data_IF_942432170163
#
_entry.id   IF_942432170163
#
_cell.length_a   1.000
_cell.length_b   1.000
_cell.length_c   1.000
_cell.angle_alpha   90.00
_cell.angle_beta   90.00
_cell.angle_gamma   90.00
#
_symmetry.space_group_name_H-M   'P 1'
#
loop_
_entity.id
_entity.type
_entity.pdbx_description
1 polymer ?
#
# COMPACT_ATOMS: atom_id res chain seq x y z
N UNK A 1 23.85 -12.43 -8.95
CA UNK A 1 22.27 -12.73 -8.07
C UNK A 1 23.42 -12.17 -6.38
N UNK A 2 23.26 -11.41 -5.70
CA UNK A 2 23.69 -11.22 -4.56
C UNK A 2 22.64 -12.25 -3.89
N UNK A 3 22.93 -13.71 -3.15
CA UNK A 3 22.52 -14.15 -2.15
C UNK A 3 21.99 -13.59 -0.94
N UNK A 4 20.85 -13.47 -0.77
CA UNK A 4 20.12 -13.50 0.27
C UNK A 4 19.83 -14.63 1.31
N UNK A 5 20.96 -13.71 2.26
CA UNK A 5 21.44 -14.61 3.80
C UNK A 5 20.21 -14.81 4.36
N UNK A 6 19.01 -14.09 4.39
CA UNK A 6 17.91 -14.51 5.03
C UNK A 6 17.98 -13.98 6.99
N UNK A 7 19.75 -13.32 6.98
CA UNK A 7 20.18 -12.98 8.37
C UNK A 7 20.01 -10.87 8.35
N UNK A 8 19.57 -10.35 9.58
CA UNK A 8 19.07 -8.78 9.21
C UNK A 8 20.32 -8.65 9.87
N UNK A 9 20.94 -7.37 10.14
CA UNK A 9 21.84 -6.17 10.90
C UNK A 9 21.88 -6.23 12.03
N UNK A 10 20.56 -6.67 12.79
CA UNK A 10 20.54 -6.72 14.10
C UNK A 10 20.29 -8.11 14.83
N UNK A 11 21.21 -9.18 13.95
CA UNK A 11 21.38 -10.37 14.12
C UNK A 11 19.97 -11.22 14.54
N UNK A 12 18.92 -10.52 13.94
CA UNK A 12 17.36 -11.28 13.74
C UNK A 12 17.23 -11.78 12.62
N UNK A 13 16.13 -12.60 12.10
CA UNK A 13 15.55 -12.32 10.62
C UNK A 13 14.74 -11.67 10.27
N UNK A 14 15.10 -11.84 8.78
CA UNK A 14 14.87 -10.72 7.99
C UNK A 14 13.73 -10.38 7.60
N UNK A 15 12.72 -9.39 7.86
CA UNK A 15 11.80 -8.96 7.72
C UNK A 15 11.33 -10.28 6.45
N UNK A 16 11.33 -10.35 5.32
CA UNK A 16 10.98 -10.93 4.13
C UNK A 16 11.30 -12.29 4.16
N UNK A 17 12.27 -13.19 5.21
CA UNK A 17 12.64 -14.57 5.04
C UNK A 17 11.28 -15.38 4.95
N UNK A 18 9.97 -15.04 5.43
CA UNK A 18 9.39 -16.02 5.16
C UNK A 18 8.54 -16.56 3.64
N UNK A 19 8.50 -14.63 3.17
CA UNK A 19 8.30 -14.87 1.88
C UNK A 19 9.26 -15.78 0.80
N UNK A 20 10.56 -15.38 1.21
CA UNK A 20 11.85 -16.35 0.62
C UNK A 20 11.50 -17.73 0.55
N UNK A 21 11.23 -18.13 2.08
CA UNK A 21 11.09 -19.31 1.85
C UNK A 21 9.84 -20.54 0.95
N UNK A 22 9.07 -19.64 1.27
CA UNK A 22 8.23 -20.26 0.54
C UNK A 22 8.48 -20.39 -1.16
N UNK A 23 9.02 -19.18 -1.67
CA UNK A 23 9.61 -19.24 -2.81
C UNK A 23 10.59 -20.37 -3.37
N UNK A 24 11.62 -20.28 -2.68
CA UNK A 24 12.21 -20.84 -2.09
C UNK A 24 11.77 -22.57 -2.36
N UNK A 25 11.22 -22.83 -1.63
CA UNK A 25 10.06 -24.54 -1.75
C UNK A 25 10.01 -24.81 -2.77
N UNK A 26 8.52 -23.51 -3.63
CA UNK A 26 8.52 -23.76 -4.58
C UNK A 26 9.26 -24.11 -5.52
N UNK A 27 10.48 -23.46 -5.47
CA UNK A 27 11.74 -22.90 -6.43
C UNK A 27 12.35 -24.40 -6.85
N UNK A 28 12.32 -25.36 -5.72
CA UNK A 28 12.89 -26.05 -5.43
C UNK A 28 12.13 -27.98 -5.84
N UNK A 29 10.64 -27.34 -6.03
CA UNK A 29 9.59 -28.69 -6.61
C UNK A 29 9.01 -28.50 -7.63
N UNK A 30 9.40 -27.82 -8.71
CA UNK A 30 8.96 -27.62 -9.94
C UNK A 30 9.90 -27.18 -10.88
N UNK A 31 9.54 -27.84 -11.95
CA UNK A 31 10.51 -28.09 -13.34
C UNK A 31 10.61 -26.89 -14.26
N UNK A 32 9.52 -26.00 -13.85
CA UNK A 32 9.43 -24.21 -14.54
C UNK A 32 9.32 -23.11 -13.26
N UNK A 33 10.24 -23.41 -12.50
CA UNK A 33 9.86 -22.05 -11.65
C UNK A 33 9.19 -20.42 -12.18
N UNK A 34 9.47 -20.71 -13.62
CA UNK A 34 10.00 -18.95 -14.16
C UNK A 34 7.84 -18.77 -14.05
N UNK A 35 7.79 -19.84 -14.53
CA UNK A 35 6.07 -19.45 -14.78
C UNK A 35 5.47 -20.50 -13.14
N UNK A 36 5.96 -21.45 -12.86
CA UNK A 36 4.83 -22.03 -11.64
C UNK A 36 5.02 -21.21 -10.26
N UNK A 37 6.39 -20.68 -9.71
CA UNK A 37 6.70 -20.30 -8.67
C UNK A 37 6.42 -18.40 -8.99
N UNK A 38 5.73 -17.76 -10.13
CA UNK A 38 5.95 -16.63 -10.19
C UNK A 38 5.29 -15.69 -8.64
N UNK A 39 4.16 -15.91 -8.45
CA UNK A 39 3.28 -15.68 -7.17
C UNK A 39 4.32 -15.79 -5.95
N UNK A 40 4.30 -16.39 -5.74
CA UNK A 40 5.22 -16.52 -4.32
C UNK A 40 6.85 -15.28 -4.60
N UNK A 41 7.45 -15.60 -6.08
CA UNK A 41 8.24 -14.51 -6.08
C UNK A 41 8.10 -13.08 -5.91
N UNK A 42 6.28 -12.67 -6.57
CA UNK A 42 5.92 -11.27 -6.55
C UNK A 42 5.77 -11.21 -4.94
N UNK A 43 5.28 -12.08 -4.21
CA UNK A 43 5.25 -12.02 -2.83
C UNK A 43 6.63 -11.40 -2.21
N UNK A 44 7.66 -12.67 -2.18
CA UNK A 44 8.91 -12.03 -1.83
C UNK A 44 9.38 -10.46 -2.61
N UNK A 45 9.14 -10.11 -3.59
CA UNK A 45 9.62 -8.85 -4.62
C UNK A 45 8.80 -7.96 -4.06
N UNK A 46 7.40 -7.96 -3.62
CA UNK A 46 6.55 -7.04 -3.02
C UNK A 46 6.63 -6.60 -1.33
N UNK A 47 7.09 -7.75 -0.33
CA UNK A 47 7.96 -7.33 0.33
C UNK A 47 9.14 -6.51 0.61
N UNK A 48 10.28 -6.58 0.02
CA UNK A 48 11.37 -6.05 -0.22
C UNK A 48 11.58 -4.59 -0.60
N UNK A 49 10.13 -4.51 -1.75
CA UNK A 49 10.19 -3.04 -2.21
C UNK A 49 8.88 -2.43 -1.92
N UNK A 50 7.76 -3.05 -1.02
CA UNK A 50 6.44 -2.78 -0.60
C UNK A 50 5.78 -1.52 -1.66
N UNK A 51 6.14 -1.56 -3.58
CA UNK A 51 6.06 -0.79 -4.34
C UNK A 51 4.06 -0.73 -4.62
N UNK A 52 3.67 -1.72 -4.12
CA UNK A 52 1.82 -2.14 -4.23
C UNK A 52 1.21 -1.44 -2.94
N UNK A 53 2.11 -1.35 -1.69
CA UNK A 53 1.61 -0.99 -0.57
C UNK A 53 1.45 0.53 -0.89
N UNK A 54 2.92 0.90 -1.45
CA UNK A 54 3.41 2.21 -1.52
C UNK A 54 1.96 2.98 -1.99
N UNK A 55 1.85 2.05 -3.15
CA UNK A 55 0.75 2.82 -4.64
C UNK A 55 -1.15 2.86 -3.71
N UNK A 56 -0.96 2.18 -2.97
CA UNK A 56 -2.13 1.55 -2.28
C UNK A 56 -2.54 3.06 -1.62
N UNK A 57 -1.28 3.00 -0.49
CA UNK A 57 -1.48 4.26 0.26
C UNK A 57 -1.61 5.83 -0.02
N UNK A 58 -0.73 5.97 -0.88
CA UNK A 58 -0.91 6.80 -1.57
C UNK A 58 -2.78 7.59 -2.03
N UNK A 59 -3.06 6.30 -3.01
CA UNK A 59 -4.59 6.44 -3.60
C UNK A 59 -5.47 6.30 -2.19
N UNK A 60 -5.57 5.86 -1.09
CA UNK A 60 -5.81 6.53 -0.08
C UNK A 60 -5.55 7.83 0.60
N UNK A 61 -4.66 7.98 0.37
CA UNK A 61 -4.31 9.15 1.20
C UNK A 61 -4.87 10.44 -0.03
N UNK A 62 -5.05 10.23 -0.87
CA UNK A 62 -5.39 11.33 -1.89
C UNK A 62 -7.06 11.12 -1.75
N UNK A 63 -7.38 10.13 -1.82
CA UNK A 63 -9.50 10.27 -1.36
C UNK A 63 -9.59 10.74 0.26
N UNK A 64 -8.80 10.74 1.00
CA UNK A 64 -9.11 10.95 2.25
C UNK A 64 -8.82 12.21 2.46
N UNK A 65 -7.73 12.90 1.22
CA UNK A 65 -7.55 14.39 1.12
C UNK A 65 -9.01 15.23 0.09
N UNK A 66 -9.43 14.65 -0.31
CA UNK A 66 -10.93 14.70 -1.31
C UNK A 66 -11.99 15.42 -0.58
N UNK A 67 -12.08 14.06 0.93
CA UNK A 67 -12.50 14.21 2.47
C UNK A 67 -12.53 15.28 2.76
N UNK A 68 -11.28 15.48 3.52
CA UNK A 68 -10.91 16.38 4.06
C UNK A 68 -11.31 17.96 3.64
N UNK A 69 -11.01 18.13 2.58
CA UNK A 69 -11.36 19.35 1.92
C UNK A 69 -13.25 19.84 1.81
N UNK A 70 -13.85 18.81 1.32
CA UNK A 70 -15.08 18.80 1.49
C UNK A 70 -15.90 18.99 2.97
N UNK A 71 -14.75 18.46 3.92
CA UNK A 71 -15.57 18.93 5.41
C UNK A 71 -15.00 20.19 6.05
N UNK A 72 -14.63 20.77 5.10
CA UNK A 72 -14.28 22.26 6.02
C UNK A 72 -15.48 23.25 6.16
N UNK A 73 -15.46 23.71 7.47
CA UNK A 73 -16.90 24.06 7.67
C UNK A 73 -16.88 25.78 6.53
N UNK A 74 -17.90 25.88 6.13
CA UNK A 74 -18.04 27.36 5.60
C UNK A 74 -18.68 28.53 6.72
N UNK A 75 -17.44 29.66 6.94
CA UNK A 75 -18.06 30.91 7.05
C UNK A 75 -19.36 31.42 6.70
N UNK A 76 -20.29 32.47 7.69
CA UNK A 76 -21.12 32.66 7.26
C UNK A 76 -21.17 34.47 8.18
N UNK A 77 -20.86 35.18 6.84
CA UNK A 77 -20.64 36.48 7.46
C UNK A 77 -21.60 36.54 8.13
N UNK A 78 -23.03 36.60 7.87
CA UNK A 78 -24.36 37.75 8.75
C UNK A 78 -24.17 37.36 10.01
N UNK A 79 -24.49 35.63 10.72
CA UNK A 79 -23.80 35.00 11.65
C UNK A 79 -22.78 35.00 12.08
N UNK A 80 -21.84 35.52 11.98
CA UNK A 80 -20.23 35.73 12.54
C UNK A 80 -19.58 33.76 12.86
N UNK A 81 -20.04 32.93 11.80
CA UNK A 81 -19.82 31.60 12.41
C UNK A 81 -19.38 30.94 11.21
N UNK A 82 -19.06 29.53 11.97
CA UNK A 82 -18.58 28.69 10.80
C UNK A 82 -19.95 27.28 10.99
N UNK A 83 -20.45 27.23 9.86
CA UNK A 83 -21.36 26.49 9.45
C UNK A 83 -20.44 24.94 8.69
N UNK A 84 -20.89 23.92 9.48
CA UNK A 84 -21.11 22.67 8.68
C UNK A 84 -21.69 21.94 7.26
N UNK A 85 -20.77 21.68 6.55
CA UNK A 85 -21.14 21.18 5.23
C UNK A 85 -21.74 19.97 5.45
N UNK A 86 -22.72 20.13 4.36
CA UNK A 86 -23.42 18.35 4.11
C UNK A 86 -22.46 17.70 3.07
N UNK A 87 -21.84 16.57 3.26
CA UNK A 87 -20.68 16.29 2.50
C UNK A 87 -21.84 15.68 0.98
N UNK A 88 -21.24 15.66 -0.01
CA UNK A 88 -21.86 15.58 -1.51
C UNK A 88 -22.01 13.72 -1.09
N UNK A 89 -23.17 13.14 -1.99
CA UNK A 89 -22.97 11.35 -2.08
C UNK A 89 -21.91 10.83 -2.63
N UNK A 90 -21.29 11.60 -3.38
CA UNK A 90 -20.46 11.60 -4.32
C UNK A 90 -18.84 13.11 -4.35
N UNK A 91 -18.11 12.64 -4.05
CA UNK A 91 -16.70 13.01 -3.83
C UNK A 91 -16.18 13.46 -5.09
N UNK A 92 -16.33 12.77 -5.95
CA UNK A 92 -15.58 12.62 -7.13
C UNK A 92 -16.59 13.97 -8.02
N UNK A 93 -17.53 13.83 -7.85
CA UNK A 93 -17.97 15.05 -9.22
C UNK A 93 -17.90 15.99 -8.32
N UNK A 94 -17.01 16.30 -7.58
CA UNK A 94 -16.53 17.81 -7.05
C UNK A 94 -15.30 18.15 -7.23
N UNK A 95 -14.65 17.28 -7.62
CA UNK A 95 -12.85 17.19 -8.35
C UNK A 95 -12.47 16.88 -9.43
N UNK A 96 -13.60 16.60 -10.44
CA UNK A 96 -14.28 17.04 -11.60
C UNK A 96 -14.34 17.75 -12.86
#
# INVERSE_FOLDING_TARGET
MSMFHGMSLDGGVQRCFPFWLKFVDCYKGEDDPGAMCREDFQDFHECSTRNKEMRLNYRINEELHKWKILAIPRYNELTDSFEPVSLPADPDAYFH
#
